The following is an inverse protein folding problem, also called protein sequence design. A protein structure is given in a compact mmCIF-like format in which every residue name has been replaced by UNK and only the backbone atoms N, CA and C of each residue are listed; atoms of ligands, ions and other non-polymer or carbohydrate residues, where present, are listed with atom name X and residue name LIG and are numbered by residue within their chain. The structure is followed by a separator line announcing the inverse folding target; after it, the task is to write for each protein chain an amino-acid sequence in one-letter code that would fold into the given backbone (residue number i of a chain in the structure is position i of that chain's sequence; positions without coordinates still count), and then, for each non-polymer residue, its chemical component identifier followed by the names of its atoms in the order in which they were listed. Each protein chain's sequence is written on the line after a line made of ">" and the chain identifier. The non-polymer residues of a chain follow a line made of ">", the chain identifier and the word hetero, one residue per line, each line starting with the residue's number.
data_IF_554052726895
#
_entry.id   IF_554052726895
#
_cell.length_a   1.000
_cell.length_b   1.000
_cell.length_c   1.000
_cell.angle_alpha   90.00
_cell.angle_beta   90.00
_cell.angle_gamma   90.00
#
_symmetry.space_group_name_H-M   'P 1'
#
loop_
_entity.id
_entity.type
_entity.pdbx_description
1 polymer ?
#
# COMPACT_ATOMS: atom_id res chain seq x y z
N UNK A 1 -7.49 -8.33 -9.14
CA UNK A 1 -5.93 -8.22 -9.14
C UNK A 1 -5.19 -9.00 -8.82
N UNK A 2 -4.12 -9.33 -10.04
CA UNK A 2 -3.27 -10.52 -9.87
C UNK A 2 -2.85 -11.15 -8.92
N UNK A 3 -3.12 -12.44 -8.29
CA UNK A 3 -2.84 -13.03 -7.43
C UNK A 3 -0.81 -13.56 -7.80
N UNK A 4 -0.51 -13.40 -6.48
CA UNK A 4 0.86 -13.17 -6.09
C UNK A 4 2.06 -12.04 -6.92
N UNK A 5 1.51 -11.23 -7.69
CA UNK A 5 1.99 -10.32 -8.39
C UNK A 5 2.58 -9.20 -7.44
N UNK A 6 2.52 -9.37 -6.34
CA UNK A 6 3.12 -8.54 -4.79
C UNK A 6 2.12 -6.90 -4.80
N UNK A 7 0.64 -7.09 -5.23
CA UNK A 7 -0.21 -5.89 -5.48
C UNK A 7 -1.32 -6.34 -4.53
N UNK A 8 -0.70 -6.55 -3.20
CA UNK A 8 -1.68 -6.79 -1.71
C UNK A 8 -3.28 -7.49 -2.59
N UNK A 9 -3.19 -8.58 -3.23
CA UNK A 9 -4.36 -9.39 -3.74
C UNK A 9 -4.87 -10.00 -2.13
N UNK A 10 -4.41 -10.46 -1.21
CA UNK A 10 -5.28 -10.30 -0.12
C UNK A 10 -6.03 -9.48 0.14
N UNK A 11 -5.47 -8.01 0.74
CA UNK A 11 -6.37 -7.64 0.92
C UNK A 11 -7.61 -7.07 0.05
N UNK A 12 -7.21 -6.86 -1.56
CA UNK A 12 -8.58 -6.93 -2.16
C UNK A 12 -9.65 -7.73 -2.27
N UNK A 13 -9.01 -9.22 -1.99
CA UNK A 13 -9.65 -10.65 -1.63
C UNK A 13 -10.50 -10.96 -0.67
N UNK A 14 -9.93 -10.10 0.77
CA UNK A 14 -10.77 -10.17 1.96
C UNK A 14 -11.77 -8.90 1.98
N UNK A 15 -11.35 -7.59 1.27
CA UNK A 15 -12.64 -6.73 1.10
C UNK A 15 -13.34 -7.18 0.17
N UNK A 16 -13.48 -7.54 -0.72
CA UNK A 16 -14.27 -8.37 -1.23
C UNK A 16 -15.18 -9.51 -0.62
N UNK A 17 -14.99 -10.34 0.20
CA UNK A 17 -15.44 -11.42 0.69
C UNK A 17 -16.26 -11.21 1.82
N UNK A 18 -15.70 -9.89 2.44
CA UNK A 18 -16.85 -9.35 3.77
C UNK A 18 -17.62 -8.43 3.23
N UNK A 19 -17.50 -7.88 1.76
CA UNK A 19 -18.86 -7.55 1.68
C UNK A 19 -19.72 -8.13 1.05
N UNK A 20 -18.81 -9.23 0.19
CA UNK A 20 -20.56 -10.37 -0.46
C UNK A 20 -20.63 -11.11 0.69
N UNK A 21 -20.17 -11.50 1.57
CA UNK A 21 -21.10 -12.16 3.00
C UNK A 21 -21.92 -11.23 4.06
N UNK A 22 -21.29 -10.06 4.13
CA UNK A 22 -21.83 -9.12 4.42
C UNK A 22 -23.67 -8.40 3.71
N UNK A 23 -23.68 -9.14 2.35
CA UNK A 23 -24.50 -8.80 1.72
C UNK A 23 -25.56 -10.14 1.75
N UNK A 24 -24.82 -11.33 1.75
CA UNK A 24 -25.48 -12.71 1.26
C UNK A 24 -26.28 -12.81 2.99
N UNK A 25 -26.00 -12.30 4.60
CA UNK A 25 -26.37 -12.69 5.60
C UNK A 25 -27.37 -11.56 6.19
N UNK A 26 -27.35 -10.69 5.19
CA UNK A 26 -28.25 -9.37 5.34
C UNK A 26 -27.67 -8.89 6.79
N UNK A 27 -26.65 -8.62 6.76
CA UNK A 27 -26.02 -8.16 8.63
C UNK A 27 -26.11 -6.63 8.13
N UNK A 28 -25.89 -6.12 6.54
CA UNK A 28 -25.73 -4.88 6.58
C UNK A 28 -24.73 -4.43 7.29
N UNK A 29 -23.77 -4.38 7.82
CA UNK A 29 -23.18 -3.54 9.01
C UNK A 29 -22.00 -2.25 8.17
N UNK A 30 -22.24 -1.20 8.41
CA UNK A 30 -21.41 -0.26 8.04
C UNK A 30 -19.50 -0.77 7.58
N UNK A 31 -19.52 -0.14 6.48
CA UNK A 31 -18.14 -0.68 6.14
C UNK A 31 -17.05 -0.08 7.61
N UNK A 32 -17.18 0.83 8.02
CA UNK A 32 -16.26 0.78 9.44
C UNK A 32 -16.55 -0.59 10.47
N UNK A 33 -17.70 -1.05 10.37
CA UNK A 33 -17.89 -2.06 11.63
C UNK A 33 -17.56 -3.39 10.75
N UNK A 34 -17.85 -3.13 9.39
CA UNK A 34 -17.18 -4.25 8.36
C UNK A 34 -15.58 -4.62 8.41
N UNK A 35 -14.68 -3.39 8.21
CA UNK A 35 -13.39 -3.61 8.27
C UNK A 35 -12.74 -4.65 9.77
N UNK A 36 -13.45 -4.40 10.71
CA UNK A 36 -13.07 -5.25 11.88
C UNK A 36 -13.11 -6.83 11.75
N UNK A 37 -14.16 -6.98 11.06
CA UNK A 37 -14.20 -8.51 10.27
C UNK A 37 -13.04 -8.92 9.02
N UNK A 38 -12.76 -7.38 8.23
CA UNK A 38 -12.14 -8.02 6.66
C UNK A 38 -10.47 -8.33 7.35
N UNK A 39 -9.90 -7.43 8.92
CA UNK A 39 -8.91 -7.47 8.95
C UNK A 39 -8.41 -8.52 9.63
N UNK A 40 -9.09 -9.22 10.00
CA UNK A 40 -9.12 -10.64 10.60
C UNK A 40 -8.35 -11.99 9.16
N UNK A 41 -8.72 -11.40 7.93
CA UNK A 41 -8.12 -12.15 7.17
C UNK A 41 -6.78 -11.80 6.69
N UNK A 42 -6.76 -10.56 6.37
CA UNK A 42 -5.69 -9.78 6.17
C UNK A 42 -5.55 -8.01 6.72
N UNK A 43 -4.39 -8.04 7.85
CA UNK A 43 -4.52 -6.61 8.05
C UNK A 43 -4.62 -5.02 7.02
N UNK A 44 -4.19 -5.64 6.16
CA UNK A 44 -4.54 -4.70 5.02
C UNK A 44 -6.09 -4.43 4.36
N UNK A 45 -6.77 -5.24 4.60
CA UNK A 45 -8.02 -5.56 3.67
C UNK A 45 -8.89 -4.49 4.80
N UNK A 46 -8.29 -4.08 5.64
CA UNK A 46 -9.12 -3.23 6.52
C UNK A 46 -9.33 -2.15 5.99
N UNK A 47 -8.50 -1.37 5.16
CA UNK A 47 -8.53 -0.03 4.28
C UNK A 47 -9.24 -0.47 2.96
N UNK A 48 -9.15 -1.10 2.71
CA UNK A 48 -9.74 -1.43 1.19
C UNK A 48 -11.37 -1.57 1.06
N UNK A 49 -11.92 -1.93 2.10
CA UNK A 49 -13.47 -1.41 1.96
C UNK A 49 -13.48 0.00 1.20
N UNK A 50 -12.90 0.89 1.87
CA UNK A 50 -12.62 2.25 1.18
C UNK A 50 -12.06 2.95 0.08
N UNK A 51 -12.13 3.59 -0.76
CA UNK A 51 -11.47 4.21 -1.63
C UNK A 51 -10.95 5.33 -0.91
N UNK A 52 -10.00 5.93 -1.77
CA UNK A 52 -8.96 7.23 -1.39
C UNK A 52 -8.45 6.85 -0.27
N UNK A 53 -7.78 7.81 0.76
CA UNK A 53 -6.78 7.77 1.88
C UNK A 53 -7.77 7.03 3.13
N UNK A 54 -7.29 6.34 3.61
CA UNK A 54 -7.78 5.39 4.69
C UNK A 54 -6.67 5.11 5.79
N UNK A 55 -6.99 5.30 7.26
CA UNK A 55 -6.09 5.10 8.43
C UNK A 55 -7.18 4.17 8.67
N UNK A 56 -5.62 2.92 9.02
CA UNK A 56 -5.91 1.14 9.52
C UNK A 56 -5.73 1.84 11.67
N UNK A 57 -7.03 2.52 11.93
CA UNK A 57 -7.17 2.94 13.76
C UNK A 57 -6.66 1.75 14.14
N UNK A 58 -5.22 1.58 15.00
CA UNK A 58 -4.63 0.65 15.43
C UNK A 58 -5.81 0.17 16.80
N UNK A 59 -6.37 1.31 17.45
CA UNK A 59 -7.45 0.90 18.72
C UNK A 59 -6.45 -0.02 19.69
N UNK A 60 -7.24 -0.44 20.63
CA UNK A 60 -7.52 -0.96 22.07
C UNK A 60 -8.12 -2.20 22.25
N UNK A 61 -9.09 -2.71 21.32
CA UNK A 61 -9.97 -3.65 21.30
C UNK A 61 -10.58 -4.05 19.57
N UNK A 62 -10.85 -4.92 19.50
CA UNK A 62 -11.48 -5.51 18.00
C UNK A 62 -12.47 -4.76 17.88
N UNK A 63 -13.22 -4.20 18.46
CA UNK A 63 -14.13 -2.79 18.11
C UNK A 63 -13.97 -2.03 17.71
N UNK A 64 -12.80 -1.15 17.88
CA UNK A 64 -12.19 0.02 17.75
C UNK A 64 -10.70 0.07 17.02
N UNK A 65 -10.51 -0.85 16.42
CA UNK A 65 -9.36 -1.67 15.79
C UNK A 65 -10.01 -1.51 14.05
N UNK A 66 -10.09 -0.60 13.50
CA UNK A 66 -11.24 -0.39 12.56
C UNK A 66 -10.78 0.95 11.77
N UNK A 67 -11.09 0.73 10.12
CA UNK A 67 -10.76 1.57 8.93
C UNK A 67 -11.65 3.63 9.32
N UNK A 68 -10.85 4.02 9.25
CA UNK A 68 -11.27 5.46 9.31
C UNK A 68 -10.83 6.21 7.95
N UNK A 69 -11.77 6.50 6.79
CA UNK A 69 -11.71 7.29 5.95
C UNK A 69 -10.93 8.66 5.99
N UNK A 70 -9.73 9.25 5.59
CA UNK A 70 -9.10 10.48 5.82
C UNK A 70 -9.70 11.26 4.65
N UNK A 71 -9.74 10.79 3.53
CA UNK A 71 -9.86 11.86 2.36
C UNK A 71 -10.30 10.50 1.21
N UNK A 72 -10.99 11.56 0.18
CA UNK A 72 -11.09 10.92 -1.02
C UNK A 72 -10.31 10.82 -2.19
N UNK A 73 -9.28 11.33 -1.74
CA UNK A 73 -8.14 11.90 -2.81
C UNK A 73 -8.40 12.56 -3.72
N UNK A 74 -9.19 13.17 -4.46
CA UNK A 74 -9.86 13.70 -5.33
C UNK A 74 -8.85 15.17 -5.71
N UNK A 75 -7.66 14.69 -5.69
CA UNK A 75 -6.43 15.83 -6.50
C UNK A 75 -5.58 14.94 -7.08
N UNK A 76 -4.58 15.76 -7.75
CA UNK A 76 -3.77 15.14 -8.73
C UNK A 76 -2.90 14.60 -7.99
N UNK A 77 -2.74 13.43 -7.71
CA UNK A 77 -2.32 11.94 -7.09
C UNK A 77 -2.01 11.15 -7.66
N UNK A 78 -1.31 10.09 -7.68
CA UNK A 78 -1.17 8.75 -8.82
C UNK A 78 0.07 8.08 -8.12
N UNK A 79 0.30 6.77 -8.65
CA UNK A 79 1.47 5.46 -8.17
C UNK A 79 1.60 4.99 -9.58
N UNK A 80 3.10 4.43 -9.46
CA UNK A 80 3.10 3.92 -10.54
C UNK A 80 4.05 3.12 -9.81
N UNK A 81 3.57 1.48 -9.90
CA UNK A 81 4.26 0.05 -9.03
C UNK A 81 5.35 -0.61 -9.71
N UNK A 82 6.40 -0.39 -9.95
CA UNK A 82 7.59 -1.18 -10.22
C UNK A 82 7.71 -2.34 -9.97
N UNK A 83 7.17 -3.25 -10.32
CA UNK A 83 7.18 -4.94 -10.15
C UNK A 83 8.79 -5.53 -10.25
N UNK A 84 9.54 -5.76 -9.25
CA UNK A 84 10.97 -6.02 -9.35
C UNK A 84 10.41 -7.58 -8.90
N UNK A 85 9.49 -8.49 -8.34
CA UNK A 85 9.22 -9.48 -8.62
C UNK A 85 7.86 -10.38 -8.10
N UNK A 86 7.38 -10.71 -8.91
CA UNK A 86 6.34 -11.45 -8.60
C UNK A 86 6.32 -13.29 -7.96
N UNK A 87 7.46 -13.58 -7.88
CA UNK A 87 8.02 -14.53 -6.98
C UNK A 87 7.05 -14.94 -5.34
N UNK A 88 6.80 -15.75 -4.86
CA UNK A 88 6.34 -16.23 -3.46
C UNK A 88 7.53 -15.61 -2.68
N UNK A 89 7.11 -14.96 -1.81
CA UNK A 89 8.22 -14.32 -0.62
C UNK A 89 8.79 -15.23 0.14
N UNK A 90 9.92 -15.44 0.17
CA UNK A 90 10.64 -16.04 1.45
C UNK A 90 10.20 -16.67 2.49
N UNK A 91 9.50 -14.97 2.81
CA UNK A 91 9.51 -14.95 4.84
C UNK A 91 8.19 -14.27 4.91
N UNK A 92 7.40 -14.74 4.99
CA UNK A 92 5.73 -13.90 4.46
C UNK A 92 5.58 -12.60 5.51
N UNK A 93 4.46 -11.68 5.25
CA UNK A 93 4.65 -10.55 6.36
C UNK A 93 4.43 -10.62 7.54
N UNK A 94 3.39 -11.59 7.99
CA UNK A 94 3.06 -12.45 9.33
C UNK A 94 4.38 -12.75 9.77
N UNK A 95 5.00 -13.31 9.50
CA UNK A 95 6.32 -14.51 10.33
C UNK A 95 7.08 -13.00 10.22
N UNK A 96 7.35 -12.21 9.18
CA UNK A 96 8.15 -11.01 9.60
C UNK A 96 8.37 -10.06 10.50
N UNK A 97 6.36 -9.99 10.35
CA UNK A 97 6.68 -8.71 11.68
C UNK A 97 6.58 -9.48 12.61
N UNK A 98 6.30 -10.86 12.61
CA UNK A 98 6.24 -11.82 14.52
C UNK A 98 7.95 -11.72 15.01
N UNK A 99 9.04 -11.77 13.62
CA UNK A 99 10.23 -11.89 14.16
C UNK A 99 10.95 -10.26 14.45
N UNK A 100 10.36 -9.45 13.83
CA UNK A 100 10.57 -7.63 14.00
C UNK A 100 10.66 -7.68 15.25
N UNK A 101 9.04 -7.96 15.68
CA UNK A 101 8.48 -7.34 16.90
C UNK A 101 9.38 -8.13 18.43
N UNK A 102 9.35 -9.62 18.12
CA UNK A 102 9.92 -9.99 19.26
C UNK A 102 11.46 -9.90 19.69
N UNK A 103 11.59 -9.34 18.07
CA UNK A 103 13.58 -9.55 18.49
C UNK A 103 14.64 -8.28 17.87
N UNK A 104 13.64 -6.73 17.29
CA UNK A 104 14.61 -6.47 16.54
C UNK A 104 14.44 -4.76 17.91
N UNK A 105 15.70 -4.46 18.00
CA UNK A 105 16.18 -3.49 19.12
C UNK A 105 15.57 -2.08 18.33
N UNK A 106 15.15 -1.88 16.82
CA UNK A 106 15.12 -0.80 16.81
C UNK A 106 13.36 -0.35 16.68
N UNK A 107 12.41 -1.65 17.09
CA UNK A 107 11.04 -1.73 16.53
C UNK A 107 10.10 -0.67 17.57
N UNK A 108 10.36 -0.61 18.76
CA UNK A 108 9.84 0.37 19.66
C UNK A 108 9.71 1.49 19.37
N UNK A 109 11.11 2.54 18.77
CA UNK A 109 11.59 3.58 18.37
C UNK A 109 11.31 3.76 16.78
N UNK A 110 10.21 2.66 16.14
CA UNK A 110 10.01 2.60 14.90
C UNK A 110 8.48 2.88 15.52
N UNK A 111 7.71 2.57 15.99
CA UNK A 111 6.14 2.47 16.92
C UNK A 111 5.98 3.89 17.10
N UNK A 112 6.57 4.14 18.30
CA UNK A 112 6.66 5.69 18.83
C UNK A 112 6.55 7.05 18.08
N UNK A 113 7.71 6.96 16.96
CA UNK A 113 8.01 8.16 15.15
C UNK A 113 6.75 7.48 14.50
N UNK A 114 6.20 6.74 14.65
CA UNK A 114 5.03 6.01 13.44
C UNK A 114 4.39 7.15 13.97
N UNK A 115 3.66 7.52 15.07
CA UNK A 115 2.21 7.78 15.51
C UNK A 115 2.87 9.14 15.23
N UNK A 116 4.26 10.04 15.18
CA UNK A 116 3.57 11.29 14.49
C UNK A 116 4.14 11.36 12.97
N UNK A 117 4.59 10.42 12.38
CA UNK A 117 4.78 10.14 10.88
C UNK A 117 2.89 10.20 10.73
N UNK A 118 2.41 9.11 11.29
CA UNK A 118 0.73 9.17 11.10
C UNK A 118 -0.45 10.62 11.17
N UNK A 119 0.20 11.49 12.26
CA UNK A 119 -0.02 12.81 12.29
C UNK A 119 0.13 13.77 11.59
N UNK A 120 1.44 13.92 11.06
CA UNK A 120 1.89 15.01 9.85
C UNK A 120 1.33 14.50 8.69
N UNK A 121 1.52 13.00 8.17
CA UNK A 121 0.96 12.39 6.71
C UNK A 121 -0.52 12.88 6.84
N UNK A 122 -1.62 13.14 7.36
CA UNK A 122 -2.89 13.52 7.80
C UNK A 122 -2.74 15.26 7.26
N UNK A 123 -2.19 15.64 8.11
CA UNK A 123 -2.14 17.28 7.39
C UNK A 123 -1.25 17.38 5.97
N UNK A 124 -0.44 16.94 5.76
CA UNK A 124 0.43 16.64 4.57
C UNK A 124 -0.96 16.28 3.29
N UNK A 125 -1.66 15.23 3.48
CA UNK A 125 -2.85 15.11 2.51
C UNK A 125 -4.54 16.11 2.63
N UNK A 126 -4.44 16.31 3.83
CA UNK A 126 -5.67 17.73 3.87
C UNK A 126 -4.63 19.04 2.87
N UNK A 127 -3.76 19.49 3.27
CA UNK A 127 -2.70 20.58 2.61
C UNK A 127 -2.62 20.14 1.06
N UNK A 128 -2.85 18.43 0.52
CA UNK A 128 -2.34 18.40 -0.98
C UNK A 128 -1.24 18.71 -1.24
N UNK A 129 -0.35 18.47 -0.12
CA UNK A 129 1.20 18.71 -0.72
C UNK A 129 2.22 17.34 -0.79
N UNK A 130 1.84 17.16 -2.14
CA UNK A 130 2.75 15.81 -2.71
C UNK A 130 4.36 15.59 -1.96
N UNK A 131 5.33 16.67 -1.70
CA UNK A 131 6.20 16.60 -1.19
C UNK A 131 6.31 16.22 -0.13
N UNK A 132 5.60 16.63 1.44
CA UNK A 132 5.45 16.65 2.12
C UNK A 132 4.67 14.96 2.32
N UNK A 133 3.54 14.50 1.93
CA UNK A 133 2.79 13.37 1.50
C UNK A 133 4.24 12.25 1.39
N UNK A 134 4.86 12.25 0.37
CA UNK A 134 5.96 11.21 -0.19
C UNK A 134 7.18 11.10 0.71
N UNK A 135 7.78 12.38 1.35
CA UNK A 135 8.67 12.56 1.97
C UNK A 135 8.59 11.73 3.65
N UNK A 136 7.40 12.12 4.28
CA UNK A 136 6.79 11.18 5.28
C UNK A 136 6.43 9.49 5.05
N UNK A 137 5.86 9.61 3.60
CA UNK A 137 5.81 7.82 3.34
C UNK A 137 6.91 7.05 2.97
N UNK A 138 8.37 8.04 2.27
CA UNK A 138 9.61 7.00 1.97
C UNK A 138 10.01 7.17 3.47
N UNK A 139 10.44 7.83 4.46
CA UNK A 139 10.87 7.77 5.71
C UNK A 139 10.06 7.10 6.66
N UNK A 140 9.31 6.74 6.58
CA UNK A 140 8.70 5.54 7.33
C UNK A 140 8.22 4.68 6.74
N UNK A 141 8.97 4.16 5.44
CA UNK A 141 9.04 2.71 5.03
C UNK A 141 10.18 2.75 5.03
N UNK A 142 11.13 3.50 4.95
CA UNK A 142 12.57 3.11 5.10
C UNK A 142 13.19 2.28 6.83
N UNK A 143 12.10 3.25 7.57
CA UNK A 143 11.93 2.89 8.89
C UNK A 143 11.62 1.54 9.25
N UNK A 144 10.67 1.63 8.73
CA UNK A 144 10.16 -0.13 8.77
C UNK A 144 11.16 -1.29 8.67
N UNK A 145 11.50 -1.05 7.45
CA UNK A 145 12.71 -1.63 6.56
C UNK A 145 14.12 -1.91 7.60
N UNK A 146 14.51 -0.40 8.23
CA UNK A 146 15.74 -0.78 9.17
C UNK A 146 15.17 -1.47 10.62
N UNK A 147 13.91 -1.80 10.42
CA UNK A 147 13.64 -3.06 12.07
C UNK A 147 13.67 -4.07 11.78
N UNK A 148 13.65 -4.47 10.31
CA UNK A 148 13.75 -6.14 9.63
C UNK A 148 14.97 -6.32 9.56
N UNK A 149 16.11 -5.65 9.23
CA UNK A 149 17.22 -5.55 9.02
C UNK A 149 18.29 -5.58 10.37
N UNK A 150 17.45 -5.06 11.21
CA UNK A 150 18.31 -5.37 12.31
C UNK A 150 17.68 -6.44 13.69
N UNK A 151 16.16 -7.35 13.14
CA UNK A 151 15.78 -8.90 13.68
C UNK A 151 17.01 -9.40 14.04
N UNK A 152 16.53 -10.51 14.73
CA UNK A 152 17.65 -11.93 15.04
C UNK A 152 16.40 -12.95 14.57
N UNK A 153 16.93 -13.63 13.30
CA UNK A 153 17.98 -13.91 12.56
C UNK A 153 17.87 -12.30 11.77
N UNK A 154 18.66 -11.60 11.22
CA UNK A 154 18.15 -10.17 10.37
C UNK A 154 17.80 -11.00 9.01
N UNK A 155 16.82 -9.87 8.16
CA UNK A 155 16.34 -10.20 6.92
C UNK A 155 15.73 -8.94 6.24
N UNK A 156 15.58 -9.29 5.08
CA UNK A 156 15.16 -7.90 4.12
C UNK A 156 13.90 -8.32 3.03
N UNK A 157 13.44 -7.46 2.58
CA UNK A 157 12.64 -7.71 1.43
C UNK A 157 13.30 -7.03 -0.11
N UNK A 158 14.55 -6.26 0.52
CA UNK A 158 15.02 -5.97 -1.16
C UNK A 158 15.73 -6.63 -2.28
N UNK A 159 15.35 -6.98 -3.12
CA UNK A 159 16.18 -7.30 -4.31
C UNK A 159 17.18 -6.54 -4.79
N UNK A 160 18.09 -6.56 -5.80
CA UNK A 160 18.80 -5.64 -6.46
C UNK A 160 18.17 -4.95 -6.97
N UNK A 161 17.70 -5.30 -7.94
CA UNK A 161 16.08 -3.84 -8.62
C UNK A 161 15.57 -3.26 -7.60
N UNK A 162 15.01 -3.50 -6.48
CA UNK A 162 14.30 -2.96 -5.08
C UNK A 162 15.31 -1.60 -5.38
N UNK A 163 16.51 -1.78 -4.85
CA UNK A 163 17.60 -0.72 -4.52
C UNK A 163 17.91 0.17 -6.06
N UNK A 164 18.14 -0.15 -7.05
CA UNK A 164 18.33 0.46 -8.81
C UNK A 164 16.71 0.97 -8.42
N UNK A 165 15.13 1.10 -8.50
CA UNK A 165 14.66 1.41 -8.40
C UNK A 165 14.76 2.53 -7.45
N UNK A 166 14.69 2.33 -5.93
CA UNK A 166 14.70 3.65 -5.26
C UNK A 166 16.01 4.44 -5.35
N UNK A 167 17.09 4.18 -6.14
CA UNK A 167 18.15 5.39 -6.41
C UNK A 167 17.41 6.16 -7.94
N UNK A 168 16.80 5.45 -9.07
CA UNK A 168 16.41 5.87 -10.22
C UNK A 168 15.38 7.36 -9.89
N UNK A 169 14.45 6.43 -8.82
CA UNK A 169 13.49 7.53 -8.37
C UNK A 169 13.82 8.75 -7.85
N UNK A 170 14.90 8.65 -6.56
CA UNK A 170 15.20 9.64 -6.51
C UNK A 170 16.17 10.81 -7.44
N UNK A 171 16.97 9.98 -8.32
CA UNK A 171 17.62 10.51 -9.46
C UNK A 171 16.59 11.66 -10.37
N UNK A 172 15.49 11.01 -10.50
CA UNK A 172 14.14 11.75 -10.81
C UNK A 172 13.76 12.88 -9.88
N UNK A 173 13.78 12.76 -8.99
CA UNK A 173 13.40 13.89 -8.33
C UNK A 173 14.63 14.91 -8.43
N UNK A 174 15.92 14.74 -7.88
CA UNK A 174 16.51 15.65 -7.90
C UNK A 174 17.26 16.30 -9.32
N UNK A 175 17.45 15.25 -10.07
CA UNK A 175 17.58 15.99 -11.68
C UNK A 175 16.49 16.36 -12.51
N UNK A 176 15.44 16.03 -12.15
CA UNK A 176 14.35 16.55 -13.43
C UNK A 176 13.41 17.74 -12.64
N UNK A 177 13.44 17.48 -11.03
CA UNK A 177 12.58 18.33 -10.27
C UNK A 177 11.24 17.45 -10.32
N UNK A 178 11.36 16.83 -10.26
CA UNK A 178 10.06 15.77 -10.52
C UNK A 178 9.57 15.41 -9.35
N UNK A 179 8.37 15.36 -8.76
CA UNK A 179 8.25 15.40 -7.06
C UNK A 179 7.57 13.57 -7.36
N UNK A 180 8.69 12.81 -7.32
CA UNK A 180 8.52 11.28 -7.04
C UNK A 180 9.44 10.88 -5.91
N UNK A 181 8.45 9.84 -5.07
CA UNK A 181 9.00 9.28 -3.30
C UNK A 181 8.63 7.57 -3.79
N UNK A 182 9.30 7.34 -2.90
CA UNK A 182 9.39 5.68 -3.10
C UNK A 182 8.35 5.26 -1.73
N UNK A 183 7.86 4.13 -2.21
CA UNK A 183 7.74 3.20 -0.86
C UNK A 183 7.51 2.56 -1.26
N UNK A 184 7.83 1.04 0.10
CA UNK A 184 7.55 -0.28 0.23
C UNK A 184 7.37 -0.76 1.51
N UNK A 185 6.19 -1.49 1.02
CA UNK A 185 5.78 -2.47 1.94
C UNK A 185 6.30 -4.02 2.26
N UNK A 186 5.97 -4.87 2.96
CA UNK A 186 6.97 -6.06 2.98
C UNK A 186 6.65 -6.85 1.74
N UNK A 187 7.70 -6.71 0.90
CA UNK A 187 7.86 -7.36 -0.59
C UNK A 187 8.97 -6.27 -1.41
N UNK A 188 9.63 -6.60 -2.42
CA UNK A 188 10.40 -6.44 -3.19
C UNK A 188 10.11 -5.26 -3.90
N UNK A 189 8.70 -5.13 -4.64
CA UNK A 189 8.28 -4.48 -4.94
C UNK A 189 8.14 -3.02 -4.42
N UNK A 190 8.67 -1.69 -5.57
CA UNK A 190 8.86 -0.29 -5.48
C UNK A 190 7.50 0.41 -5.84
N UNK A 191 7.19 1.48 -4.77
CA UNK A 191 5.63 2.07 -5.08
C UNK A 191 6.21 3.04 -5.43
N UNK A 192 6.28 3.76 -6.36
CA UNK A 192 6.24 5.52 -6.65
C UNK A 192 4.76 6.38 -6.05
N UNK A 193 5.15 7.22 -5.51
CA UNK A 193 4.04 8.61 -5.26
C UNK A 193 4.16 9.51 -5.94
N UNK A 194 3.29 9.78 -6.71
CA UNK A 194 3.73 11.31 -7.34
C UNK A 194 2.67 11.86 -8.19
N UNK A 195 2.51 12.76 -8.37
CA UNK A 195 1.35 14.09 -8.81
C UNK A 195 0.80 12.58 -10.10
N UNK A 196 -0.77 12.83 -10.48
CA UNK A 196 -0.76 12.30 -11.74
C UNK A 196 -1.24 12.63 -13.12
N UNK A 197 -0.41 13.88 -13.24
CA UNK A 197 -0.12 14.87 -14.37
C UNK A 197 1.26 14.50 -14.82
N UNK A 198 2.31 14.01 -13.54
CA UNK A 198 3.45 13.81 -13.60
C UNK A 198 3.63 12.20 -14.34
N UNK A 199 2.92 11.28 -14.24
CA UNK A 199 3.14 10.05 -14.22
C UNK A 199 3.66 9.53 -16.16
N UNK A 200 3.52 9.80 -16.68
CA UNK A 200 4.07 10.24 -18.06
C UNK A 200 5.58 10.63 -18.57
N UNK A 201 5.64 11.51 -17.93
CA UNK A 201 6.96 12.19 -17.68
C UNK A 201 8.20 11.10 -16.98
N UNK A 202 7.55 10.50 -15.73
CA UNK A 202 8.27 9.48 -14.96
C UNK A 202 8.39 7.88 -15.17
N UNK A 203 7.23 7.63 -16.44
CA UNK A 203 6.99 6.57 -16.79
C UNK A 203 8.43 6.53 -17.36
N UNK A 204 8.51 7.50 -18.69
CA UNK A 204 9.81 7.83 -19.76
C UNK A 204 11.12 7.34 -18.81
N UNK A 205 11.53 7.98 -17.90
CA UNK A 205 12.37 8.19 -17.22
C UNK A 205 12.46 6.40 -16.42
N UNK A 206 11.52 6.28 -15.68
CA UNK A 206 12.09 5.13 -15.65
C UNK A 206 11.90 3.63 -16.53
N UNK A 207 11.37 3.68 -17.59
CA UNK A 207 11.58 3.17 -18.87
C UNK A 207 12.46 2.68 -19.54
N UNK A 208 13.89 3.87 -19.25
CA UNK A 208 15.18 4.00 -19.27
C UNK A 208 15.67 2.69 -18.69
N UNK A 209 15.15 2.23 -17.53
CA UNK A 209 16.11 1.51 -16.78
C UNK A 209 15.00 -0.11 -16.71
N UNK A 210 13.79 0.22 -16.40
CA UNK A 210 12.72 -1.38 -16.20
C UNK A 210 11.72 -1.24 -17.73
N UNK A 211 12.12 -3.08 -17.84
CA UNK A 211 10.76 -3.13 -19.04
C UNK A 211 8.98 -2.67 -19.06
N UNK A 212 8.52 -2.30 -20.17
CA UNK A 212 7.25 -1.56 -19.58
C UNK A 212 6.07 -2.53 -19.13
N UNK A 213 6.15 -3.89 -19.16
CA UNK A 213 5.30 -4.54 -18.24
C UNK A 213 5.59 -4.74 -16.99
N UNK A 214 6.94 -4.32 -16.42
CA UNK A 214 6.86 -3.79 -15.16
C UNK A 214 6.76 -2.59 -14.17
N UNK A 215 6.25 -1.95 -15.33
CA UNK A 215 5.66 -0.45 -14.77
C UNK A 215 4.17 -0.55 -15.31
N UNK A 216 3.30 -0.45 -13.69
CA UNK A 216 2.20 -0.30 -13.80
C UNK A 216 1.61 0.92 -12.93
N UNK A 217 1.16 1.71 -14.16
CA UNK A 217 0.33 3.26 -13.34
C UNK A 217 -0.53 3.20 -12.88
N UNK A 218 -0.91 3.77 -11.80
CA UNK A 218 -2.37 3.88 -11.08
C UNK A 218 -3.12 5.53 -10.59
N UNK A 219 -4.06 5.13 -10.42
CA UNK A 219 -4.54 6.37 -9.38
C UNK A 219 -5.41 5.78 -8.23
N UNK A 220 -6.04 6.44 -7.32
CA UNK A 220 -6.82 6.30 -6.58
C UNK A 220 -8.08 5.29 -6.81
N UNK A 221 -8.18 4.63 -6.35
CA UNK A 221 -9.36 3.68 -6.46
C UNK A 221 -10.67 3.71 -5.53
N UNK A 222 -11.48 3.19 -5.81
CA UNK A 222 -13.24 3.68 -5.27
C UNK A 222 -12.84 2.22 -4.02
N UNK A 223 -13.74 2.22 -3.19
CA UNK A 223 -13.94 0.67 -2.17
C UNK A 223 -14.46 0.05 -2.70
N UNK A 224 -14.90 -0.61 -2.07
CA UNK A 224 -15.74 -2.13 -2.04
C UNK A 224 -17.04 -1.92 -2.74
N UNK A 225 -17.84 -2.25 -3.83
CA UNK A 225 -18.66 -2.10 -4.10
C UNK A 225 -19.95 -3.80 -5.04
N UNK A 226 -20.75 -3.66 -4.70
CA UNK A 226 -22.10 -4.78 -5.60
C UNK A 226 -21.65 -4.05 -6.61
N UNK A 227 -21.29 -5.11 -8.06
CA UNK A 227 -21.47 -4.98 -8.82
C UNK A 227 -22.81 -5.31 -9.55
N UNK A 228 -23.37 -4.60 -10.83
CA UNK A 228 -24.30 -4.76 -11.64
C UNK A 228 -24.35 -6.01 -12.14
N UNK A 229 -25.29 -6.58 -12.91
CA UNK A 229 -25.64 -7.40 -13.56
C UNK A 229 -24.69 -7.38 -14.72
N UNK A 230 -24.58 -6.73 -15.25
CA UNK A 230 -23.84 -6.18 -16.64
C UNK A 230 -22.54 -6.28 -16.70
N UNK A 231 -21.77 -5.22 -15.49
CA UNK A 231 -20.56 -5.21 -14.75
C UNK A 231 -20.17 -6.87 -15.00
N UNK A 232 -20.86 -7.83 -13.77
CA UNK A 232 -21.01 -9.11 -13.69
C UNK A 232 -20.44 -10.14 -14.97
N UNK A 233 -21.59 -10.28 -15.54
CA UNK A 233 -21.57 -10.34 -17.11
C UNK A 233 -19.71 -9.81 -17.84
N UNK A 234 -20.00 -8.72 -18.16
CA UNK A 234 -18.33 -8.09 -18.77
C UNK A 234 -17.31 -8.69 -18.04
N UNK A 235 -17.27 -8.78 -16.67
CA UNK A 235 -16.00 -9.69 -15.72
C UNK A 235 -15.48 -10.93 -16.11
N UNK A 236 -16.95 -11.49 -15.94
CA UNK A 236 -16.96 -13.12 -16.69
C UNK A 236 -15.75 -13.68 -17.60
N UNK A 237 -16.27 -12.34 -18.70
CA UNK A 237 -16.03 -12.77 -19.96
C UNK A 237 -14.69 -12.55 -20.27
N UNK A 238 -14.21 -11.67 -19.55
CA UNK A 238 -12.59 -11.84 -19.66
C UNK A 238 -11.98 -12.79 -18.95
N UNK A 239 -12.29 -13.50 -18.67
CA UNK A 239 -11.89 -14.61 -17.70
C UNK A 239 -11.96 -15.64 -18.17
N UNK A 240 -12.82 -16.07 -19.67
CA UNK A 240 -12.70 -17.60 -20.07
C UNK A 240 -12.03 -17.14 -21.68
#
# INVERSE_FOLDING_TARGET
>A
VPTAAGLASSASAFAALAGAMNEATGLLLPAQQLSTYARRGSGSATRSLFGGFVEWNKGDSNENSMAIPVDDANFDIGMIIIVVSAAEKKISSRAGMELTVSTSPFYEGWVTSAATDLADIKEAIKDRDIHRIGSIAEFNGMKMHATMLASNPPFCYFEPESIIAQQTIRTIREERGIPAYFTMDAGPNVKVICKASDIPAIMEELGKVFPSEKLIPTLPGEGIRTLTKDEWNASRAAFE
#
